data_IF_719148924439
#
_entry.id   IF_719148924439
#
_cell.length_a   1.000
_cell.length_b   1.000
_cell.length_c   1.000
_cell.angle_alpha   90.00
_cell.angle_beta   90.00
_cell.angle_gamma   90.00
#
_symmetry.space_group_name_H-M   'P 1'
#
loop_
_entity.id
_entity.type
_entity.pdbx_description
1 polymer ?
#
# COMPACT_ATOMS: atom_id res chain seq x y z
N UNK A 1 14.46 -6.44 -8.82
CA UNK A 1 15.13 -5.33 -9.59
C UNK A 1 14.44 -4.07 -8.91
N UNK A 2 15.38 -2.69 -9.42
CA UNK A 2 15.38 -1.33 -8.19
C UNK A 2 14.36 -0.48 -9.18
N UNK A 3 13.66 0.15 -8.69
CA UNK A 3 12.55 1.16 -9.67
C UNK A 3 12.75 2.25 -8.11
N UNK A 4 12.08 3.23 -9.19
CA UNK A 4 11.92 4.57 -7.90
C UNK A 4 10.55 4.60 -7.89
N UNK A 5 9.67 5.14 -6.90
CA UNK A 5 8.61 5.27 -6.23
C UNK A 5 8.02 6.72 -6.15
N UNK A 6 6.46 7.39 -6.46
CA UNK A 6 6.35 8.76 -5.44
C UNK A 6 5.01 7.84 -5.12
N UNK A 7 5.13 8.67 -3.56
CA UNK A 7 3.87 8.28 -2.77
C UNK A 7 3.05 9.78 -2.20
N UNK A 8 1.86 9.88 -2.57
CA UNK A 8 1.29 11.01 -2.22
C UNK A 8 0.29 10.54 -1.10
N UNK A 9 -0.33 11.39 0.14
CA UNK A 9 -1.12 10.68 1.10
C UNK A 9 -1.57 12.40 1.61
N UNK A 10 -2.58 12.64 1.07
CA UNK A 10 -3.23 13.84 1.67
C UNK A 10 -4.63 13.65 2.49
N UNK A 11 -4.73 14.89 2.97
CA UNK A 11 -6.45 14.64 3.40
C UNK A 11 -7.79 14.54 2.01
N UNK A 12 -8.43 14.09 2.56
CA UNK A 12 -9.79 13.55 1.05
C UNK A 12 -10.02 14.73 2.12
N UNK A 13 -11.53 14.78 0.85
CA UNK A 13 -12.65 16.04 1.51
C UNK A 13 -13.42 15.36 2.59
N UNK A 14 -13.79 16.37 3.95
CA UNK A 14 -14.60 15.41 5.34
C UNK A 14 -16.25 14.91 4.60
N UNK A 15 -16.31 13.88 4.28
CA UNK A 15 -17.83 13.71 4.19
C UNK A 15 -18.80 13.99 5.83
N UNK A 16 -19.12 14.85 5.96
CA UNK A 16 -20.04 14.97 7.29
C UNK A 16 -20.62 14.27 7.81
N UNK A 17 -21.19 13.19 7.27
CA UNK A 17 -21.96 12.01 7.55
C UNK A 17 -21.41 10.79 8.25
N UNK A 18 -20.33 10.61 7.21
CA UNK A 18 -18.78 9.30 7.47
C UNK A 18 -18.32 9.25 9.02
N UNK A 19 -18.68 10.67 9.68
CA UNK A 19 -17.78 10.15 11.52
C UNK A 19 -16.63 10.08 11.31
N UNK A 20 -15.50 10.09 10.11
CA UNK A 20 -14.09 9.48 9.63
C UNK A 20 -13.43 10.13 8.83
N UNK A 21 -12.19 10.41 9.20
CA UNK A 21 -11.04 10.69 8.36
C UNK A 21 -10.65 9.79 7.00
N UNK A 22 -10.76 10.46 5.95
CA UNK A 22 -9.90 9.83 4.79
C UNK A 22 -8.75 10.38 4.40
N UNK A 23 -7.96 9.44 3.97
CA UNK A 23 -7.12 10.25 3.35
C UNK A 23 -6.76 9.63 1.53
N UNK A 24 -6.54 10.52 1.15
CA UNK A 24 -6.32 9.81 -0.44
C UNK A 24 -5.20 9.44 -0.29
N UNK A 25 -4.72 8.36 -0.93
CA UNK A 25 -3.39 7.48 -0.94
C UNK A 25 -3.51 7.38 -2.83
N UNK A 26 -1.90 7.97 -3.05
CA UNK A 26 -1.41 7.00 -4.38
C UNK A 26 0.31 6.52 -4.17
N UNK A 27 0.09 5.72 -5.45
CA UNK A 27 1.82 5.17 -4.92
C UNK A 27 1.80 4.89 -6.29
N UNK A 28 3.09 5.22 -7.40
CA UNK A 28 2.95 5.27 -8.94
C UNK A 28 4.94 4.40 -9.06
N UNK A 29 5.34 3.50 -9.44
CA UNK A 29 6.29 3.22 -9.76
C UNK A 29 6.89 3.09 -11.04
N UNK A 30 8.01 3.40 -11.12
CA UNK A 30 9.02 3.06 -12.58
C UNK A 30 10.07 2.50 -12.58
N UNK A 31 10.59 2.13 -13.42
CA UNK A 31 11.51 1.60 -13.79
C UNK A 31 13.13 2.39 -13.77
N UNK A 32 13.93 2.06 -12.49
CA UNK A 32 15.27 3.37 -12.08
C UNK A 32 15.93 3.29 -13.25
N UNK A 33 16.38 2.43 -14.30
CA UNK A 33 16.60 2.28 -15.31
C UNK A 33 16.51 2.78 -16.81
N UNK A 34 14.96 2.41 -16.72
CA UNK A 34 14.36 2.67 -18.24
C UNK A 34 13.68 4.20 -18.05
N UNK A 35 13.09 4.12 -16.96
CA UNK A 35 11.87 4.82 -16.28
C UNK A 35 10.31 4.31 -17.61
N UNK A 36 10.59 3.48 -17.57
CA UNK A 36 9.48 2.69 -17.94
C UNK A 36 8.45 2.13 -16.79
N UNK A 37 6.94 3.05 -16.98
CA UNK A 37 5.84 2.60 -15.89
C UNK A 37 5.98 1.13 -15.51
N UNK A 38 5.34 1.03 -13.95
CA UNK A 38 5.94 -0.06 -13.54
C UNK A 38 4.57 -0.70 -13.06
N UNK A 39 3.79 -0.23 -12.21
CA UNK A 39 2.73 -0.18 -11.32
C UNK A 39 2.08 1.00 -10.55
N UNK A 40 0.55 1.49 -10.55
CA UNK A 40 0.09 2.74 -9.82
C UNK A 40 -0.93 1.71 -8.82
N UNK A 41 -1.07 2.62 -7.85
CA UNK A 41 -1.82 2.28 -7.17
C UNK A 41 -3.03 3.43 -6.38
N UNK A 42 -4.38 3.56 -6.07
CA UNK A 42 -4.98 4.39 -5.79
C UNK A 42 -6.09 4.26 -5.10
N UNK A 43 -6.39 4.92 -3.84
CA UNK A 43 -7.57 4.73 -2.91
C UNK A 43 -6.95 5.55 -1.82
N UNK A 44 -8.24 4.85 -0.49
CA UNK A 44 -8.26 5.90 0.76
C UNK A 44 -7.35 4.95 1.75
N UNK A 45 -7.04 5.91 2.75
CA UNK A 45 -6.76 5.14 3.88
C UNK A 45 -7.40 5.66 5.18
N UNK A 46 -7.80 5.34 6.09
CA UNK A 46 -8.45 5.99 7.60
C UNK A 46 -8.17 4.78 8.43
N UNK A 47 -7.92 5.83 9.67
CA UNK A 47 -7.31 5.46 10.62
C UNK A 47 -8.76 6.01 12.16
N UNK A 48 -9.37 4.90 12.62
CA UNK A 48 -10.17 5.11 13.83
C UNK A 48 -9.59 5.95 14.84
N UNK A 49 -10.10 6.24 16.16
CA UNK A 49 -9.63 7.27 16.99
C UNK A 49 -8.56 5.95 18.50
N UNK A 50 -9.16 4.77 17.87
CA UNK A 50 -8.23 3.67 18.73
C UNK A 50 -7.22 3.16 17.86
N UNK A 51 -6.44 3.27 16.86
CA UNK A 51 -5.91 3.06 16.25
C UNK A 51 -5.56 2.00 14.91
N UNK A 52 -6.97 1.43 14.69
CA UNK A 52 -7.24 0.67 13.73
C UNK A 52 -7.49 1.05 12.30
N UNK A 53 -6.41 0.60 11.24
CA UNK A 53 -6.64 1.29 10.08
C UNK A 53 -6.98 0.71 9.25
N UNK A 54 -7.32 0.72 7.97
CA UNK A 54 -7.94 0.68 7.03
C UNK A 54 -7.27 1.16 5.56
N UNK A 55 -6.74 0.55 4.39
CA UNK A 55 -6.36 1.27 3.76
C UNK A 55 -6.94 0.25 1.99
N UNK A 56 -7.67 0.88 1.19
CA UNK A 56 -8.55 0.14 0.28
C UNK A 56 -7.57 1.06 -1.23
N UNK A 57 -7.33 -0.21 -2.21
CA UNK A 57 -6.78 0.51 -3.50
C UNK A 57 -7.10 0.07 -4.12
N UNK A 58 -6.89 0.36 -5.49
CA UNK A 58 -7.23 0.02 -6.90
C UNK A 58 -5.87 0.26 -7.84
N UNK A 59 -5.17 -0.64 -8.11
CA UNK A 59 -4.11 -1.06 -9.35
C UNK A 59 -4.24 -0.91 -10.73
N UNK A 60 -2.97 -0.46 -11.35
CA UNK A 60 -3.33 -0.43 -12.71
C UNK A 60 -2.63 -2.23 -13.24
N UNK A 61 -2.67 -3.22 -12.29
CA UNK A 61 -2.29 -4.23 -12.51
C UNK A 61 -4.43 -5.05 -12.58
N UNK A 62 -4.94 -4.41 -12.77
CA UNK A 62 -6.29 -4.73 -12.24
C UNK A 62 -7.01 -5.50 -10.93
N UNK A 63 -6.50 -4.87 -10.12
CA UNK A 63 -6.53 -6.25 -8.66
C UNK A 63 -7.06 -4.30 -8.02
N UNK A 64 -7.99 -5.07 -6.75
CA UNK A 64 -8.37 -4.40 -6.07
C UNK A 64 -8.00 -4.49 -4.23
N UNK A 65 -7.66 -3.94 -3.21
CA UNK A 65 -7.02 -4.76 -2.23
C UNK A 65 -8.05 -4.04 -1.23
N UNK A 66 -7.94 -4.66 -0.61
CA UNK A 66 -8.60 -4.25 1.18
C UNK A 66 -8.12 -4.89 2.24
N UNK A 67 -6.77 -3.89 2.80
CA UNK A 67 -5.86 -4.20 3.82
C UNK A 67 -6.48 -3.57 5.22
N UNK A 68 -6.53 -4.16 6.61
CA UNK A 68 -6.70 -3.80 7.63
C UNK A 68 -5.15 -3.81 8.83
N UNK A 69 -5.44 -3.58 9.85
CA UNK A 69 -3.95 -3.33 10.52
C UNK A 69 -4.55 -2.00 11.48
N UNK A 70 -3.02 -1.24 12.00
CA UNK A 70 -2.87 -0.84 13.17
C UNK A 70 -2.03 -0.20 13.38
N UNK A 71 -2.25 1.07 13.63
CA UNK A 71 -1.57 2.46 13.89
C UNK A 71 -0.71 2.42 15.48
N UNK A 72 0.64 2.29 15.57
CA UNK A 72 1.41 2.37 16.82
C UNK A 72 2.44 3.95 16.40
N UNK A 73 3.52 3.71 17.61
CA UNK A 73 4.30 5.24 17.27
C UNK A 73 5.04 5.03 15.86
N UNK A 74 5.13 5.35 15.04
CA UNK A 74 6.33 5.83 14.16
C UNK A 74 5.66 4.38 13.04
N UNK A 75 4.95 3.43 12.83
CA UNK A 75 4.90 2.35 12.38
C UNK A 75 3.11 1.92 12.15
N UNK A 76 2.95 1.57 10.83
CA UNK A 76 1.53 1.17 10.18
C UNK A 76 2.18 -0.39 9.75
N UNK A 77 1.02 -1.10 10.32
CA UNK A 77 1.01 -2.19 10.17
C UNK A 77 -0.17 -2.93 9.22
N UNK A 78 -0.62 -2.97 7.81
CA UNK A 78 -1.59 -3.61 7.28
C UNK A 78 -1.19 -4.84 7.15
N UNK A 79 -2.55 -5.87 6.59
CA UNK A 79 -2.73 -7.15 6.07
C UNK A 79 -3.82 -6.88 5.59
N UNK A 80 -3.35 -7.97 3.81
CA UNK A 80 -5.03 -7.76 3.43
C UNK A 80 -5.86 -8.86 4.12
N UNK A 81 -6.91 -8.17 3.66
CA UNK A 81 -8.24 -9.22 4.05
C UNK A 81 -8.97 -9.65 2.77
N UNK A 82 -9.42 -8.59 1.64
CA UNK A 82 -9.57 -9.34 0.43
C UNK A 82 -9.24 -8.42 -1.08
N UNK A 83 -9.06 -9.46 -1.97
CA UNK A 83 -8.31 -8.97 -2.79
C UNK A 83 -9.38 -9.38 -4.43
N UNK A 84 -9.76 -8.22 -4.66
CA UNK A 84 -10.67 -8.27 -6.19
C UNK A 84 -9.99 -8.38 -7.22
N UNK A 85 -10.49 -8.54 -8.16
CA UNK A 85 -9.49 -9.08 -9.63
C UNK A 85 -10.69 -8.60 -10.76
N UNK A 86 -9.96 -8.30 -11.71
CA UNK A 86 -10.77 -7.92 -13.09
C UNK A 86 -10.84 -9.22 -13.90
N UNK A 87 -12.02 -9.24 -14.47
CA UNK A 87 -12.35 -10.35 -15.08
C UNK A 87 -11.11 -10.66 -16.18
N UNK A 88 -10.22 -10.26 -16.68
CA UNK A 88 -9.53 -10.24 -17.69
C UNK A 88 -7.77 -9.94 -17.79
N UNK A 89 -8.02 -9.53 -16.37
CA UNK A 89 -6.37 -9.31 -15.87
C UNK A 89 -5.72 -10.49 -15.80
N UNK A 90 -4.24 -10.52 -15.89
CA UNK A 90 -3.60 -11.70 -15.79
C UNK A 90 -3.45 -12.10 -14.38
N UNK A 91 -3.86 -13.15 -14.31
CA UNK A 91 -3.86 -13.77 -12.44
C UNK A 91 -2.74 -13.95 -12.27
N UNK A 92 -2.21 -12.59 -11.46
CA UNK A 92 -1.03 -13.02 -10.51
C UNK A 92 -2.12 -13.40 -9.29
N UNK A 93 -1.00 -14.52 -9.00
CA UNK A 93 -1.60 -15.65 -8.05
C UNK A 93 -1.26 -15.35 -6.59
N UNK A 94 -1.95 -13.85 -5.87
CA UNK A 94 -1.34 -13.43 -4.79
C UNK A 94 -2.67 -13.61 -3.69
N UNK A 95 -2.06 -14.70 -2.94
CA UNK A 95 -3.50 -14.32 -2.06
C UNK A 95 -3.25 -14.17 -0.48
N UNK A 96 -1.88 -13.60 -0.03
CA UNK A 96 -1.85 -12.27 1.19
C UNK A 96 -0.91 -11.27 0.81
N UNK A 97 -0.89 -10.04 1.37
CA UNK A 97 0.12 -9.23 1.64
C UNK A 97 -0.06 -8.64 3.26
N UNK A 98 1.29 -8.14 3.48
CA UNK A 98 1.67 -7.17 4.51
C UNK A 98 2.25 -6.11 3.77
N UNK A 99 2.06 -5.01 4.45
CA UNK A 99 2.43 -3.41 4.09
C UNK A 99 2.81 -3.42 5.16
N UNK A 100 3.67 -2.53 5.74
CA UNK A 100 4.34 -1.81 6.87
C UNK A 100 4.87 -0.67 6.39
N UNK A 101 4.43 0.78 6.85
CA UNK A 101 5.02 2.18 6.94
C UNK A 101 5.79 1.98 8.17
N UNK A 102 7.12 2.83 8.11
CA UNK A 102 7.95 2.91 9.19
C UNK A 102 8.52 4.48 8.83
N UNK A 103 8.09 5.18 10.08
CA UNK A 103 8.71 6.87 10.08
C UNK A 103 9.52 6.43 10.59
N UNK A 104 11.29 6.89 9.78
CA UNK A 104 12.33 6.88 10.39
C UNK A 104 12.56 8.35 11.32
N UNK A 105 11.92 9.57 10.70
CA UNK A 105 12.52 10.42 11.40
C UNK A 105 11.35 11.70 10.52
N UNK A 106 11.28 12.67 10.78
CA UNK A 106 10.64 14.17 9.63
C UNK A 106 10.85 13.99 8.34
N UNK A 107 11.87 13.28 8.00
CA UNK A 107 12.34 13.12 6.10
C UNK A 107 12.76 12.00 5.76
N UNK A 108 12.46 10.62 6.60
CA UNK A 108 12.60 9.69 5.96
C UNK A 108 11.77 8.59 6.77
N UNK A 109 10.52 7.82 5.43
CA UNK A 109 9.92 6.63 5.91
C UNK A 109 10.21 5.67 4.95
N UNK A 110 9.93 4.19 5.30
CA UNK A 110 10.06 3.35 4.91
C UNK A 110 8.95 2.69 4.54
N UNK A 111 8.59 2.33 3.52
CA UNK A 111 7.24 0.87 3.18
C UNK A 111 8.44 -0.59 2.97
N UNK A 112 7.88 -1.36 3.27
CA UNK A 112 7.81 -2.91 3.21
C UNK A 112 6.55 -3.46 2.67
N UNK A 113 6.71 -4.27 1.54
CA UNK A 113 5.36 -4.89 1.09
C UNK A 113 6.29 -6.09 1.02
N UNK A 114 5.51 -7.14 1.58
CA UNK A 114 5.52 -9.00 1.45
C UNK A 114 4.28 -9.49 1.34
N UNK A 115 4.87 -10.82 0.69
CA UNK A 115 3.42 -11.26 -0.15
C UNK A 115 3.42 -12.56 0.06
N UNK A 116 2.21 -13.41 -0.41
CA UNK A 116 2.10 -15.10 -0.48
C UNK A 116 1.46 -14.98 -1.44
N UNK A 117 1.83 -16.00 -1.92
CA UNK A 117 1.29 -16.26 -3.82
C UNK A 117 0.63 -18.31 -3.63
N UNK A 118 0.16 -18.13 -4.73
CA UNK A 118 -0.16 -19.68 -4.80
C UNK A 118 0.90 -20.78 -4.81
N UNK A 119 2.04 -20.25 -5.31
CA UNK A 119 3.15 -20.86 -4.69
C UNK A 119 4.31 -20.52 -4.35
N UNK A 120 4.59 -19.72 -3.65
CA UNK A 120 5.17 -19.03 -2.42
C UNK A 120 4.85 -17.94 -1.79
N UNK A 121 5.63 -17.79 -0.80
CA UNK A 121 5.87 -19.07 0.05
C UNK A 121 4.92 -19.83 0.77
N UNK A 122 5.28 -20.75 1.12
CA UNK A 122 4.28 -22.28 1.47
C UNK A 122 3.49 -21.55 2.84
N UNK A 123 4.25 -20.59 4.04
CA UNK A 123 3.65 -20.60 5.21
C UNK A 123 4.45 -19.20 5.47
N UNK A 124 3.81 -18.14 5.89
CA UNK A 124 3.95 -16.61 6.61
C UNK A 124 4.24 -15.57 4.35
N UNK A 125 5.24 -14.72 4.60
CA UNK A 125 5.19 -13.67 3.77
C UNK A 125 6.73 -13.73 3.38
N UNK A 126 6.70 -13.40 1.67
CA UNK A 126 7.90 -13.05 0.96
C UNK A 126 8.64 -11.94 1.18
N UNK A 127 9.21 -10.85 1.29
CA UNK A 127 9.64 -9.53 0.69
C UNK A 127 9.48 -9.71 -0.38
N UNK A 128 8.51 -8.78 -1.23
CA UNK A 128 8.64 -8.55 -2.22
C UNK A 128 8.94 -7.40 -2.67
N UNK A 129 8.82 -6.03 -1.90
CA UNK A 129 9.30 -4.56 -2.12
C UNK A 129 9.52 -3.77 -0.71
N UNK A 130 10.82 -3.21 -0.95
CA UNK A 130 11.19 -2.24 0.15
C UNK A 130 11.83 -0.98 -0.39
N UNK A 131 10.76 0.35 0.11
CA UNK A 131 11.61 1.42 -0.47
C UNK A 131 11.77 2.38 0.42
N UNK A 132 12.59 3.28 0.61
CA UNK A 132 13.00 4.60 1.70
C UNK A 132 12.51 5.88 0.24
N UNK A 133 11.69 6.55 1.35
CA UNK A 133 11.09 8.02 0.56
C UNK A 133 11.83 8.99 1.18
N UNK A 134 12.48 9.84 0.97
CA UNK A 134 12.58 11.49 0.99
C UNK A 134 11.21 12.42 1.05
N UNK A 135 10.76 12.83 2.00
CA UNK A 135 9.69 13.76 2.19
C UNK A 135 10.35 14.64 1.10
N UNK A 136 9.37 15.77 0.13
CA UNK A 136 9.39 16.59 -0.75
C UNK A 136 8.99 18.01 0.64
N UNK A 137 9.83 18.83 0.00
CA UNK A 137 9.35 19.81 0.53
C UNK A 137 8.20 20.92 0.26
#
# INVERSE_FOLDING_TARGET
MTFGEELVINEAPIAKSANVQFLNFSARAWSHSTKDHFHDEWGFLTVDPVGNATLMTTGNNGFTTYETGTVSPNKLVLTLKDIGRISFSRDLPVEDLRRTFIRHDDRYMEQVIEMRTATHPKVGYLEHTRVVYTKLK
#
